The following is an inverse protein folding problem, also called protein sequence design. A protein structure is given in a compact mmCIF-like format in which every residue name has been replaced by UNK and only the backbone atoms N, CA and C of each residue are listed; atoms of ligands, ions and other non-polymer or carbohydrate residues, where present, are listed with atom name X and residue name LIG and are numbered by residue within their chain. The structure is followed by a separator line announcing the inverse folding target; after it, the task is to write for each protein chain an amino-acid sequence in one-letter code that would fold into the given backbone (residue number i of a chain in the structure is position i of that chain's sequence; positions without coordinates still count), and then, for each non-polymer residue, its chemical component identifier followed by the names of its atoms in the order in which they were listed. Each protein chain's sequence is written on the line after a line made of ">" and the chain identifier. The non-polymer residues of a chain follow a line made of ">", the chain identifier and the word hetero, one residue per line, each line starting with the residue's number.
data_IF_284874297193
#
_entry.id   IF_284874297193
#
_cell.length_a   1.000
_cell.length_b   1.000
_cell.length_c   1.000
_cell.angle_alpha   90.00
_cell.angle_beta   90.00
_cell.angle_gamma   90.00
#
_symmetry.space_group_name_H-M   'P 1'
#
loop_
_entity.id
_entity.type
_entity.pdbx_description
1 polymer ?
#
# COMPACT_ATOMS: atom_id res chain seq x y z
N UNK A 1 -4.73 23.21 -9.41
CA UNK A 1 -3.31 22.41 -9.57
C UNK A 1 -3.74 21.03 -10.23
N UNK A 2 -2.67 21.14 -11.32
CA UNK A 2 -2.50 19.66 -12.03
C UNK A 2 -1.47 19.37 -10.94
N UNK A 3 -2.21 18.01 -10.23
CA UNK A 3 -1.85 16.83 -9.62
C UNK A 3 -1.31 15.83 -10.33
N UNK A 4 -0.65 14.82 -10.05
CA UNK A 4 -0.18 13.51 -10.69
C UNK A 4 0.02 12.58 -9.71
N UNK A 5 -0.60 11.74 -9.55
CA UNK A 5 -0.66 10.63 -8.15
C UNK A 5 -0.21 9.18 -8.97
N UNK A 6 1.38 8.61 -8.93
CA UNK A 6 1.85 7.40 -9.50
C UNK A 6 1.06 6.18 -8.74
N UNK A 7 1.18 5.50 -8.77
CA UNK A 7 0.53 4.27 -7.93
C UNK A 7 0.59 2.64 -8.91
N UNK A 8 0.37 1.67 -8.52
CA UNK A 8 0.35 0.18 -8.43
C UNK A 8 -0.81 -0.64 -8.58
N UNK A 9 -1.77 0.26 -8.64
CA UNK A 9 -3.17 -0.10 -9.17
C UNK A 9 -3.23 -1.45 -9.96
N UNK A 10 -2.46 -1.19 -11.22
CA UNK A 10 -2.58 -2.19 -12.41
C UNK A 10 -1.67 -3.08 -11.90
N UNK A 11 -0.96 -2.89 -11.65
CA UNK A 11 0.52 -4.09 -11.15
C UNK A 11 0.25 -4.82 -9.43
N UNK A 12 -0.93 -4.39 -8.60
CA UNK A 12 -1.63 -5.14 -7.91
C UNK A 12 -2.75 -4.43 -7.44
N UNK A 13 -3.41 -5.37 -8.32
CA UNK A 13 -4.57 -4.80 -8.51
C UNK A 13 -5.71 -5.75 -7.10
N UNK A 14 -5.36 -5.75 -5.64
CA UNK A 14 -5.38 -5.92 -4.53
C UNK A 14 -6.34 -4.98 -3.89
N UNK A 15 -7.78 -5.15 -3.42
CA UNK A 15 -8.26 -4.25 -3.00
C UNK A 15 -7.65 -3.08 -2.22
N UNK A 16 -6.97 -3.62 -1.14
CA UNK A 16 -6.36 -2.14 -0.25
C UNK A 16 -5.00 -1.69 -0.90
N UNK A 17 -4.66 -1.96 -1.71
CA UNK A 17 -3.22 -1.38 -2.38
C UNK A 17 -4.28 -0.48 -3.09
N UNK A 18 -5.27 -0.73 -4.26
CA UNK A 18 -6.57 0.12 -4.70
C UNK A 18 -6.67 1.00 -3.89
N UNK A 19 -7.34 0.80 -2.62
CA UNK A 19 -7.87 2.10 -2.09
C UNK A 19 -6.34 3.20 -1.44
N UNK A 20 -4.78 2.80 -1.55
CA UNK A 20 -4.38 3.10 -0.89
C UNK A 20 -3.78 4.45 -1.74
N UNK A 21 -4.22 4.26 -3.23
CA UNK A 21 -3.44 4.76 -4.18
C UNK A 21 -5.11 6.00 -4.65
N UNK A 22 -6.28 5.69 -4.36
CA UNK A 22 -7.84 6.42 -4.89
C UNK A 22 -7.40 7.13 -3.57
N UNK A 23 -6.87 7.26 -2.05
CA UNK A 23 -7.39 7.86 -1.66
C UNK A 23 -6.73 9.48 -1.25
N UNK A 24 -5.54 9.43 -2.08
CA UNK A 24 -4.98 10.45 -2.74
C UNK A 24 -5.18 10.90 -4.06
N UNK A 25 -5.93 10.34 -4.69
CA UNK A 25 -6.44 11.05 -5.95
C UNK A 25 -7.58 11.39 -5.94
N UNK A 26 -8.66 10.99 -5.05
CA UNK A 26 -10.08 11.11 -4.35
C UNK A 26 -10.05 12.77 -3.50
N UNK A 27 -8.98 12.38 -2.37
CA UNK A 27 -8.48 13.59 -1.90
C UNK A 27 -7.93 15.18 -2.14
N UNK A 28 -7.72 14.84 -3.42
CA UNK A 28 -7.09 15.97 -4.06
C UNK A 28 -8.05 16.58 -5.04
N UNK A 29 -8.73 15.24 -5.42
CA UNK A 29 -9.86 15.94 -6.40
C UNK A 29 -10.91 16.62 -5.53
N UNK A 30 -11.26 16.51 -4.12
CA UNK A 30 -12.29 16.92 -3.05
C UNK A 30 -11.64 18.25 -2.99
N UNK A 31 -10.20 18.22 -2.92
CA UNK A 31 -9.52 19.85 -2.20
C UNK A 31 -9.92 20.72 -3.92
N UNK A 32 -10.50 20.28 -5.03
CA UNK A 32 -10.60 21.36 -6.21
C UNK A 32 -9.55 21.16 -7.09
N UNK A 33 -8.84 20.56 -7.19
CA UNK A 33 -7.81 20.00 -7.93
C UNK A 33 -7.85 18.74 -9.16
N UNK A 34 -7.46 19.36 -10.56
CA UNK A 34 -6.87 17.97 -11.22
C UNK A 34 -6.65 17.45 -11.07
N UNK A 35 -6.85 16.11 -11.44
CA UNK A 35 -5.87 14.71 -11.16
C UNK A 35 -5.71 13.81 -12.21
N UNK A 36 -4.26 13.31 -12.26
CA UNK A 36 -4.23 12.60 -13.39
C UNK A 36 -3.27 11.02 -12.54
N UNK A 37 -3.57 9.99 -12.42
CA UNK A 37 -3.36 8.60 -12.12
C UNK A 37 -2.11 8.53 -12.98
N UNK A 38 -0.75 7.86 -12.40
CA UNK A 38 -0.13 7.89 -13.71
C UNK A 38 0.74 5.91 -13.17
N UNK A 39 0.24 5.13 -13.91
CA UNK A 39 0.91 4.31 -13.12
C UNK A 39 2.50 3.93 -14.81
N UNK A 40 3.36 3.93 -14.39
CA UNK A 40 5.14 3.68 -14.92
C UNK A 40 5.68 3.17 -13.51
N UNK A 41 5.51 2.09 -13.62
CA UNK A 41 6.28 1.22 -12.78
C UNK A 41 7.54 0.74 -13.62
N UNK A 42 7.73 0.70 -14.84
CA UNK A 42 8.57 -0.23 -15.54
C UNK A 42 8.88 -1.47 -15.62
N UNK A 43 7.71 -2.24 -14.67
CA UNK A 43 7.49 -3.43 -14.00
C UNK A 43 6.76 -4.36 -15.35
N UNK A 44 7.05 -5.71 -15.39
CA UNK A 44 6.10 -6.29 -16.63
C UNK A 44 4.59 -6.32 -15.58
N UNK A 45 3.74 -6.73 -15.93
CA UNK A 45 2.25 -6.47 -15.77
C UNK A 45 2.14 -7.50 -15.16
N UNK A 46 1.65 -7.81 -14.01
CA UNK A 46 1.38 -9.32 -13.38
C UNK A 46 -0.19 -9.75 -13.32
N UNK A 47 -0.77 -11.34 -14.23
CA UNK A 47 -1.74 -11.34 -13.64
C UNK A 47 -1.88 -12.40 -12.83
N UNK A 48 -2.86 -11.70 -12.37
CA UNK A 48 -3.48 -12.42 -10.35
C UNK A 48 -4.22 -13.48 -10.55
N UNK A 49 -5.01 -13.82 -12.00
CA UNK A 49 -6.12 -15.26 -12.54
C UNK A 49 -4.80 -16.14 -12.59
N UNK A 50 -3.82 -15.80 -13.53
CA UNK A 50 -2.79 -16.80 -14.14
C UNK A 50 -1.82 -17.16 -12.47
N UNK A 51 -1.49 -16.25 -12.30
CA UNK A 51 -0.53 -15.99 -10.73
C UNK A 51 0.88 -15.70 -11.33
N UNK A 52 1.09 -15.00 -12.42
CA UNK A 52 2.29 -15.04 -12.75
C UNK A 52 2.51 -13.52 -13.98
N UNK A 53 3.93 -13.29 -13.52
CA UNK A 53 4.56 -11.94 -14.82
C UNK A 53 4.42 -12.49 -15.76
N UNK A 54 3.80 -11.45 -16.75
CA UNK A 54 3.22 -11.81 -18.23
C UNK A 54 3.60 -10.31 -19.09
N UNK A 55 3.52 -10.21 -20.48
CA UNK A 55 3.47 -9.61 -21.45
C UNK A 55 1.98 -9.12 -21.78
N UNK A 56 1.18 -9.23 -21.33
CA UNK A 56 -0.23 -9.22 -21.45
C UNK A 56 -0.58 -8.18 -20.43
N UNK A 57 -1.10 -6.85 -20.74
CA UNK A 57 -1.51 -6.21 -19.97
C UNK A 57 -3.30 -5.97 -19.64
N UNK A 58 -3.95 -7.15 -20.23
CA UNK A 58 -5.15 -6.48 -20.38
C UNK A 58 -6.19 -6.78 -19.10
N UNK A 59 -5.53 -7.78 -18.09
CA UNK A 59 -6.37 -8.00 -16.79
C UNK A 59 -6.32 -6.32 -16.28
N UNK A 60 -4.92 -5.34 -16.68
CA UNK A 60 -4.82 -4.43 -15.54
C UNK A 60 -5.39 -3.39 -16.03
N UNK A 61 -5.46 -3.68 -17.74
CA UNK A 61 -6.25 -2.12 -18.44
C UNK A 61 -7.89 -2.68 -18.02
N UNK A 62 -8.57 -3.67 -17.97
CA UNK A 62 -9.74 -4.00 -17.47
C UNK A 62 -10.33 -3.56 -16.07
N UNK A 63 -9.24 -3.74 -15.67
CA UNK A 63 -9.30 -3.51 -14.08
C UNK A 63 -9.26 -2.28 -13.27
N UNK A 64 -8.00 -1.76 -14.44
CA UNK A 64 -8.18 0.10 -14.07
C UNK A 64 -9.38 0.54 -15.01
N UNK A 65 -9.52 0.57 -15.96
CA UNK A 65 -10.63 0.67 -16.45
C UNK A 65 -11.96 1.08 -15.99
N UNK A 66 -12.86 -0.73 -14.71
CA UNK A 66 -13.72 -0.55 -14.04
C UNK A 66 -13.19 0.46 -12.82
N UNK A 67 -11.81 0.35 -12.17
CA UNK A 67 -12.07 1.53 -10.98
C UNK A 67 -12.07 2.68 -11.39
N UNK A 68 -11.69 2.88 -12.25
CA UNK A 68 -11.39 4.65 -12.67
C UNK A 68 -13.16 5.16 -13.03
N UNK A 69 -13.83 3.82 -13.88
CA UNK A 69 -15.39 4.25 -14.13
C UNK A 69 -15.79 4.39 -13.09
N UNK A 70 -15.47 3.65 -11.95
CA UNK A 70 -16.85 3.48 -10.89
C UNK A 70 -16.47 4.76 -9.79
N UNK A 71 -15.50 5.56 -10.26
CA UNK A 71 -15.03 7.22 -9.52
C UNK A 71 -15.36 8.01 -10.31
N UNK A 72 -15.79 8.16 -11.73
CA UNK A 72 -16.05 9.03 -12.29
C UNK A 72 -14.39 10.04 -12.83
N UNK A 73 -13.24 9.11 -13.29
CA UNK A 73 -11.90 9.42 -13.59
C UNK A 73 -12.06 8.53 -14.70
N UNK A 74 -12.34 8.12 -15.74
CA UNK A 74 -12.72 7.18 -16.76
C UNK A 74 -11.06 7.80 -17.81
N UNK A 75 -11.44 9.21 -17.46
CA UNK A 75 -9.92 9.83 -18.47
C UNK A 75 -9.06 10.00 -17.97
N UNK A 76 -9.10 10.14 -16.96
CA UNK A 76 -7.94 10.34 -15.58
C UNK A 76 -7.18 9.71 -15.39
N UNK A 77 -6.81 8.58 -15.80
CA UNK A 77 -5.36 7.39 -15.78
C UNK A 77 -4.42 7.07 -16.78
N UNK A 78 -3.44 7.09 -16.53
CA UNK A 78 -2.49 6.31 -17.29
C UNK A 78 -1.96 5.17 -17.14
N UNK A 79 -1.27 4.20 -18.28
CA UNK A 79 -0.78 3.08 -17.75
C UNK A 79 -0.17 2.85 -18.90
N UNK A 80 1.17 2.90 -18.59
CA UNK A 80 2.34 2.56 -19.36
C UNK A 80 3.07 1.04 -19.25
N UNK A 81 2.66 -0.26 -20.43
CA UNK A 81 3.10 -1.10 -19.83
C UNK A 81 4.65 -1.05 -20.49
N UNK A 82 4.96 -2.08 -18.80
CA UNK A 82 6.62 -2.44 -18.88
C UNK A 82 7.36 -3.33 -19.85
N UNK A 83 5.96 -4.40 -20.48
CA UNK A 83 6.28 -5.03 -21.78
C UNK A 83 7.27 -4.67 -23.05
N UNK A 84 6.25 -3.60 -23.26
CA UNK A 84 6.28 -3.02 -24.96
C UNK A 84 6.46 -1.33 -25.05
N UNK A 85 6.40 -0.67 -23.64
CA UNK A 85 6.56 0.36 -23.43
C UNK A 85 5.08 1.39 -23.94
N UNK A 86 3.60 0.48 -24.36
CA UNK A 86 2.89 1.36 -24.90
C UNK A 86 2.17 1.94 -23.88
N UNK A 87 1.14 3.35 -23.94
CA UNK A 87 0.48 4.22 -22.97
C UNK A 87 -1.21 3.53 -23.34
N UNK A 88 -1.46 3.60 -22.46
CA UNK A 88 -3.18 3.42 -22.53
C UNK A 88 -3.87 4.23 -21.62
N UNK A 89 -4.90 4.33 -21.29
CA UNK A 89 -6.15 5.48 -21.14
C UNK A 89 -5.86 6.48 -21.30
N UNK A 90 -5.60 7.72 -20.97
CA UNK A 90 -5.49 8.89 -21.79
C UNK A 90 -4.14 9.01 -22.34
N UNK A 91 -3.70 8.27 -22.42
CA UNK A 91 -2.37 8.04 -23.51
C UNK A 91 -1.29 8.85 -23.00
N UNK A 92 0.21 9.00 -24.32
CA UNK A 92 1.02 8.87 -24.18
C UNK A 92 1.41 10.06 -23.89
N UNK A 93 0.51 11.33 -24.89
CA UNK A 93 0.41 12.95 -24.76
C UNK A 93 0.56 13.36 -24.08
N UNK A 94 -0.90 12.83 -23.36
CA UNK A 94 -1.36 13.49 -21.97
C UNK A 94 -0.39 13.31 -20.73
N UNK A 95 0.56 12.34 -21.08
CA UNK A 95 1.21 11.83 -19.84
C UNK A 95 2.34 12.61 -19.87
N UNK A 96 2.74 12.79 -20.80
CA UNK A 96 4.00 14.52 -21.30
C UNK A 96 3.33 15.34 -20.99
N UNK A 97 2.61 15.82 -21.48
CA UNK A 97 2.22 17.17 -20.97
C UNK A 97 2.01 17.66 -19.72
N UNK A 98 1.17 16.83 -19.06
CA UNK A 98 0.98 16.72 -17.62
C UNK A 98 2.35 16.52 -16.75
N UNK A 99 3.63 15.82 -17.13
CA UNK A 99 4.49 15.64 -16.27
C UNK A 99 5.52 16.69 -16.63
N UNK A 100 5.26 17.61 -17.68
CA UNK A 100 6.00 18.69 -18.13
C UNK A 100 5.53 20.15 -17.75
N UNK A 101 4.25 19.99 -17.46
CA UNK A 101 3.31 21.24 -17.03
C UNK A 101 2.34 21.08 -15.66
N UNK A 102 2.64 20.13 -14.68
CA UNK A 102 1.98 19.93 -13.58
C UNK A 102 2.95 20.08 -12.96
N UNK A 103 1.54 20.77 -11.77
CA UNK A 103 1.95 21.59 -10.23
C UNK A 103 2.84 20.60 -9.50
N UNK A 104 2.04 19.45 -9.67
CA UNK A 104 2.57 18.63 -8.33
C UNK A 104 2.68 17.10 -8.79
N UNK A 105 3.68 16.07 -8.39
CA UNK A 105 3.68 14.95 -8.71
C UNK A 105 4.01 14.20 -7.43
N UNK A 106 2.95 13.20 -6.80
CA UNK A 106 3.15 12.80 -5.93
C UNK A 106 3.56 11.27 -6.24
N UNK A 107 4.87 10.92 -5.89
CA UNK A 107 5.48 9.35 -6.20
C UNK A 107 5.04 8.80 -5.03
N UNK A 108 3.97 8.14 -4.79
CA UNK A 108 3.47 7.02 -3.92
C UNK A 108 4.10 5.70 -4.05
N UNK A 109 4.95 5.27 -2.64
CA UNK A 109 5.70 3.98 -2.90
C UNK A 109 6.41 3.75 -3.77
N UNK A 110 7.37 5.29 -4.30
CA UNK A 110 8.22 4.73 -5.25
C UNK A 110 7.62 4.26 -6.49
N UNK A 111 6.48 4.22 -6.76
CA UNK A 111 5.60 3.30 -7.97
C UNK A 111 6.46 4.26 -9.19
N UNK A 112 5.87 5.43 -9.43
CA UNK A 112 6.93 6.09 -10.89
C UNK A 112 8.30 5.88 -10.61
N UNK A 113 8.73 4.89 -11.71
CA UNK A 113 10.08 5.34 -12.47
C UNK A 113 10.24 6.32 -13.08
N UNK A 114 9.20 6.58 -14.33
CA UNK A 114 9.70 8.03 -14.62
C UNK A 114 10.59 8.22 -15.29
N UNK A 115 11.14 7.20 -16.10
CA UNK A 115 11.98 7.15 -17.45
C UNK A 115 11.62 7.48 -18.77
N UNK A 116 12.71 8.62 -19.14
CA UNK A 116 12.21 8.69 -20.42
C UNK A 116 10.94 10.17 -20.60
N UNK A 117 11.14 10.83 -19.63
CA UNK A 117 10.48 11.78 -19.54
C UNK A 117 11.29 13.20 -19.71
N UNK A 118 10.98 14.02 -20.48
CA UNK A 118 11.16 15.89 -19.73
C UNK A 118 10.32 16.08 -18.65
N UNK A 119 10.85 15.76 -17.56
CA UNK A 119 10.18 16.32 -16.24
C UNK A 119 10.55 17.25 -15.47
N UNK A 120 9.25 18.18 -16.20
CA UNK A 120 9.62 19.83 -15.51
C UNK A 120 8.01 20.30 -14.46
N UNK A 121 7.55 19.27 -14.15
CA UNK A 121 6.19 19.27 -12.85
C UNK A 121 7.22 20.00 -11.93
N UNK A 122 6.01 21.17 -11.26
CA UNK A 122 6.94 21.89 -10.39
C UNK A 122 7.08 21.57 -8.87
N UNK A 123 6.74 21.03 -8.28
CA UNK A 123 7.36 19.70 -7.31
C UNK A 123 7.04 18.45 -7.34
N UNK A 124 8.15 17.54 -6.71
CA UNK A 124 8.09 15.90 -6.57
C UNK A 124 7.91 15.75 -4.83
N UNK A 125 7.29 14.87 -5.05
CA UNK A 125 6.71 14.32 -3.64
C UNK A 125 6.95 13.32 -3.49
N UNK A 126 7.67 12.68 -2.91
CA UNK A 126 8.20 11.12 -2.61
C UNK A 126 7.21 10.94 -0.93
N UNK A 127 6.49 9.94 -1.17
CA UNK A 127 5.58 9.06 -0.12
C UNK A 127 6.46 8.01 0.18
N UNK A 128 6.32 7.74 1.26
CA UNK A 128 6.98 6.34 1.67
C UNK A 128 6.06 5.54 2.71
N UNK A 129 5.47 4.68 2.21
CA UNK A 129 4.41 3.87 3.16
C UNK A 129 5.49 2.15 3.88
N UNK A 130 6.52 1.88 3.28
CA UNK A 130 7.33 1.03 4.22
C UNK A 130 8.47 1.08 4.78
N UNK A 131 8.20 2.49 6.08
CA UNK A 131 9.12 2.40 6.68
C UNK A 131 10.59 1.85 7.26
N UNK A 132 11.49 1.95 7.48
CA UNK A 132 12.21 0.78 7.84
C UNK A 132 12.97 0.38 6.62
N UNK A 133 11.95 -0.27 5.12
CA UNK A 133 12.46 -0.84 4.32
C UNK A 133 12.60 -0.36 3.30
N UNK A 134 12.26 0.52 3.32
CA UNK A 134 12.80 1.79 2.04
C UNK A 134 13.98 2.42 2.35
N UNK A 135 14.05 2.66 3.34
CA UNK A 135 15.11 3.29 3.77
C UNK A 135 16.71 2.56 3.85
N UNK A 136 16.47 0.92 4.36
CA UNK A 136 17.68 0.43 3.78
C UNK A 136 18.03 -0.03 2.28
N UNK A 137 16.91 -0.06 2.05
CA UNK A 137 17.00 0.14 0.13
C UNK A 137 17.55 1.22 -0.31
N UNK A 138 17.77 2.50 0.01
CA UNK A 138 18.96 3.41 -0.15
C UNK A 138 19.77 3.09 -0.05
N UNK A 139 20.43 2.40 1.04
CA UNK A 139 21.61 2.21 1.18
C UNK A 139 22.01 1.32 0.89
N UNK A 140 21.47 0.42 0.20
CA UNK A 140 21.86 -0.56 -0.79
C UNK A 140 22.75 -0.66 -2.10
N UNK A 141 24.09 -0.37 -2.04
CA UNK A 141 24.63 -0.18 -2.94
C UNK A 141 24.71 -1.26 -4.34
N UNK A 142 23.76 -2.08 -4.24
CA UNK A 142 23.59 -3.24 -5.26
C UNK A 142 22.41 -2.76 -6.20
N UNK A 143 21.92 -1.39 -5.97
CA UNK A 143 20.65 -0.92 -6.29
C UNK A 143 20.85 0.73 -6.43
N UNK A 144 21.88 1.61 -7.40
CA UNK A 144 22.13 2.75 -6.93
C UNK A 144 20.52 3.10 -7.45
N UNK A 145 20.28 2.96 -8.44
CA UNK A 145 19.26 4.15 -9.14
C UNK A 145 18.08 3.61 -8.58
N UNK A 146 18.10 3.13 -7.60
CA UNK A 146 16.64 3.21 -6.69
C UNK A 146 16.90 4.58 -5.31
N UNK A 147 18.08 4.51 -4.91
CA UNK A 147 18.41 5.65 -4.29
C UNK A 147 18.38 7.08 -4.87
N UNK A 148 18.83 6.91 -6.21
CA UNK A 148 19.56 8.19 -6.98
C UNK A 148 17.35 8.72 -7.67
N UNK A 149 16.59 7.85 -7.60
CA UNK A 149 14.89 8.34 -7.76
C UNK A 149 14.18 8.67 -6.48
N UNK A 150 14.96 8.00 -5.56
CA UNK A 150 13.92 8.95 -4.10
C UNK A 150 14.41 10.18 -3.76
N UNK A 151 16.20 10.33 -3.90
CA UNK A 151 16.67 11.13 -3.70
C UNK A 151 15.98 12.90 -4.76
N UNK A 152 15.76 12.30 -6.08
CA UNK A 152 15.69 13.08 -7.07
C UNK A 152 14.22 14.25 -6.68
N UNK A 153 13.34 13.15 -6.06
CA UNK A 153 12.56 14.61 -5.68
C UNK A 153 12.49 15.73 -4.71
N UNK A 154 11.95 16.64 -4.72
CA UNK A 154 11.57 17.57 -3.76
C UNK A 154 11.26 17.78 -2.21
N UNK A 155 10.07 17.06 -2.09
CA UNK A 155 10.23 16.58 -0.81
C UNK A 155 9.70 15.28 -0.68
N UNK A 156 10.67 14.57 0.67
CA UNK A 156 9.97 13.30 1.47
C UNK A 156 8.81 13.30 2.56
N UNK A 157 8.25 12.12 2.38
CA UNK A 157 7.07 12.08 3.38
C UNK A 157 6.86 10.34 3.56
N UNK A 158 6.74 10.08 5.06
CA UNK A 158 7.08 8.56 5.44
C UNK A 158 5.48 8.47 6.38
N UNK A 159 5.28 6.95 6.32
CA UNK A 159 4.27 6.93 7.48
C UNK A 159 4.76 6.04 8.69
N UNK A 160 6.09 6.43 8.75
CA UNK A 160 7.08 6.10 9.92
C UNK A 160 6.66 7.38 10.42
N UNK A 161 6.21 7.45 11.78
CA UNK A 161 5.72 8.75 12.35
C UNK A 161 6.87 9.07 13.19
N UNK A 162 7.56 8.06 13.54
CA UNK A 162 9.20 7.93 14.46
C UNK A 162 10.21 8.25 13.71
N UNK A 163 10.02 8.05 12.24
CA UNK A 163 11.62 8.28 11.65
C UNK A 163 12.50 9.90 11.55
N UNK A 164 13.53 9.71 12.40
CA UNK A 164 14.28 10.60 11.60
C UNK A 164 13.99 11.53 13.46
N UNK A 165 13.91 10.63 14.56
CA UNK A 165 13.24 11.10 16.15
C UNK A 165 14.93 10.43 16.58
N UNK A 166 15.70 10.91 17.64
CA UNK A 166 16.62 10.11 18.29
C UNK A 166 16.46 8.73 18.63
N UNK A 167 15.21 8.50 19.14
CA UNK A 167 15.24 6.95 19.21
C UNK A 167 14.43 5.97 18.55
N UNK A 168 14.64 6.30 17.08
CA UNK A 168 14.21 5.68 15.92
C UNK A 168 15.37 5.20 15.11
N UNK A 169 15.48 3.59 14.90
CA UNK A 169 16.58 3.29 14.11
C UNK A 169 17.02 3.28 12.71
N UNK A 170 15.63 3.70 12.30
CA UNK A 170 15.60 3.50 10.76
C UNK A 170 16.63 4.86 10.20
N UNK A 171 17.53 3.76 9.58
CA UNK A 171 18.64 4.85 8.68
C UNK A 171 17.56 5.95 7.70
N UNK A 172 18.37 7.29 7.85
CA UNK A 172 17.91 8.19 7.29
C UNK A 172 18.48 8.81 6.09
N UNK A 173 19.50 8.48 5.98
CA UNK A 173 19.94 8.75 4.68
C UNK A 173 20.27 10.31 4.02
N UNK A 174 20.54 11.01 4.82
CA UNK A 174 20.34 12.41 4.88
C UNK A 174 19.06 13.17 4.26
N UNK A 175 18.39 12.35 4.32
CA UNK A 175 17.03 13.04 3.63
C UNK A 175 16.14 13.41 4.52
N UNK A 176 15.40 14.58 4.83
CA UNK A 176 14.17 14.81 5.57
C UNK A 176 13.08 14.37 5.81
N UNK A 177 12.99 13.23 6.20
CA UNK A 177 11.87 12.53 6.36
C UNK A 177 10.36 13.38 7.13
N UNK A 178 9.56 13.59 6.03
CA UNK A 178 8.16 14.12 6.38
C UNK A 178 7.48 13.06 7.62
N UNK A 179 6.62 13.18 8.68
CA UNK A 179 5.94 12.11 9.10
C UNK A 179 4.40 12.67 8.82
N UNK A 180 3.85 11.57 8.14
CA UNK A 180 2.56 11.59 7.32
C UNK A 180 2.03 10.24 7.92
N UNK A 181 0.55 10.76 7.45
CA UNK A 181 -0.22 9.34 7.92
C UNK A 181 -1.13 9.17 6.05
N UNK A 182 -1.87 7.79 5.76
CA UNK A 182 -2.41 7.72 4.62
C UNK A 182 -4.01 8.48 4.98
N UNK A 183 -4.49 9.31 3.84
CA UNK A 183 -5.17 10.12 3.64
C UNK A 183 -6.30 9.20 3.34
N UNK A 184 -7.62 9.69 3.76
CA UNK A 184 -8.63 8.95 3.33
C UNK A 184 -9.84 9.67 2.62
N UNK A 185 -10.32 9.33 1.93
CA UNK A 185 -11.86 9.84 1.20
C UNK A 185 -12.63 9.45 2.04
N UNK A 186 -13.19 10.05 2.68
CA UNK A 186 -14.02 10.16 3.86
C UNK A 186 -15.66 10.05 3.27
N UNK A 187 -15.87 10.10 2.22
CA UNK A 187 -17.14 10.32 1.41
C UNK A 187 -17.39 8.86 0.96
N UNK A 188 -16.40 8.03 1.03
CA UNK A 188 -16.44 6.89 0.59
C UNK A 188 -16.24 5.85 1.40
N UNK A 189 -15.67 6.18 2.50
CA UNK A 189 -15.99 5.22 3.60
C UNK A 189 -17.20 5.78 4.82
N UNK A 190 -18.30 5.42 4.62
CA UNK A 190 -19.56 5.64 5.42
C UNK A 190 -19.46 4.87 6.51
N UNK A 191 -19.95 5.32 7.82
CA UNK A 191 -19.97 4.74 9.24
C UNK A 191 -20.94 3.51 8.69
N UNK A 192 -20.41 1.99 9.04
CA UNK A 192 -21.32 1.08 9.25
C UNK A 192 -21.44 -0.03 10.46
N UNK A 193 -22.82 -0.17 10.81
CA UNK A 193 -23.21 -0.24 12.44
C UNK A 193 -22.21 -1.79 12.53
N UNK A 194 -21.69 -2.46 13.76
CA UNK A 194 -21.33 -3.28 13.91
C UNK A 194 -22.38 -4.30 14.26
N UNK A 195 -22.42 -5.50 13.55
CA UNK A 195 -23.45 -6.41 13.91
C UNK A 195 -22.81 -7.61 14.99
N UNK A 196 -23.41 -8.07 16.18
CA UNK A 196 -23.00 -8.64 17.23
C UNK A 196 -22.42 -9.46 17.27
N UNK A 197 -22.50 -10.63 15.86
CA UNK A 197 -21.45 -11.35 15.64
C UNK A 197 -20.36 -11.75 14.74
N UNK A 198 -20.40 -10.22 14.19
CA UNK A 198 -19.03 -9.46 13.20
C UNK A 198 -17.91 -10.58 13.72
N UNK A 199 -16.75 -10.83 13.25
CA UNK A 199 -15.59 -11.49 13.10
C UNK A 199 -14.31 -9.59 13.34
N UNK A 200 -13.56 -9.92 14.33
CA UNK A 200 -12.25 -8.59 14.11
C UNK A 200 -11.76 -9.70 13.16
N UNK A 201 -11.06 -8.59 12.04
CA UNK A 201 -10.65 -8.68 10.49
C UNK A 201 -9.24 -7.87 10.34
N UNK A 202 -8.55 -9.17 9.33
CA UNK A 202 -7.29 -7.93 8.76
C UNK A 202 -7.09 -8.74 7.10
N UNK A 203 -6.61 -7.86 6.36
CA UNK A 203 -6.14 -8.29 5.22
C UNK A 203 -5.01 -8.42 5.46
N UNK A 204 -3.51 -9.78 5.18
CA UNK A 204 -2.60 -9.67 5.28
C UNK A 204 -1.76 -10.70 3.95
N UNK A 205 -0.23 -10.69 4.10
CA UNK A 205 0.49 -11.55 3.10
C UNK A 205 0.96 -12.47 4.44
N UNK A 206 1.26 -13.66 4.04
CA UNK A 206 2.41 -13.99 5.92
C UNK A 206 3.72 -13.99 5.06
N UNK A 207 3.91 -13.58 4.12
CA UNK A 207 5.53 -12.56 4.19
C UNK A 207 5.63 -12.59 2.75
N UNK A 208 5.50 -11.31 2.64
CA UNK A 208 5.81 -10.70 1.16
C UNK A 208 6.73 -10.75 0.70
N UNK A 209 8.21 -10.82 1.51
CA UNK A 209 9.47 -10.70 0.75
C UNK A 209 10.24 -10.93 1.74
N UNK A 210 11.45 -11.56 2.02
CA UNK A 210 12.99 -12.03 2.28
C UNK A 210 13.27 -10.73 3.37
N UNK A 211 13.15 -10.84 4.58
CA UNK A 211 14.12 -10.04 5.61
C UNK A 211 15.31 -9.38 5.24
N UNK A 212 15.07 -7.87 5.65
CA UNK A 212 16.38 -7.34 5.47
C UNK A 212 17.15 -6.90 6.54
N UNK A 213 18.47 -7.79 6.63
CA UNK A 213 19.62 -7.52 7.46
C UNK A 213 20.02 -6.34 7.50
N UNK A 214 20.33 -5.11 8.52
CA UNK A 214 20.88 -3.82 8.51
C UNK A 214 21.21 -4.05 10.03
N UNK A 215 22.62 -3.25 10.16
CA UNK A 215 23.60 -2.87 11.38
C UNK A 215 23.50 -4.58 12.23
N UNK A 216 23.72 -5.24 11.46
CA UNK A 216 23.76 -6.95 12.20
C UNK A 216 22.30 -7.70 12.77
N UNK A 217 21.06 -7.04 12.22
CA UNK A 217 19.60 -7.20 13.06
C UNK A 217 19.11 -7.03 12.07
N UNK A 218 18.08 -8.39 11.87
CA UNK A 218 16.98 -8.92 11.06
C UNK A 218 16.01 -8.07 11.35
N UNK A 219 15.29 -7.59 9.95
CA UNK A 219 13.91 -6.43 10.00
C UNK A 219 12.89 -7.73 9.07
N UNK A 220 12.10 -8.18 9.58
CA UNK A 220 10.99 -9.34 8.66
C UNK A 220 9.88 -8.61 8.58
N UNK A 221 8.39 -9.66 8.08
CA UNK A 221 7.41 -9.22 7.40
C UNK A 221 6.51 -9.73 9.01
N UNK A 222 5.35 -9.70 8.59
CA UNK A 222 4.43 -9.98 9.55
C UNK A 222 4.66 -11.08 10.31
N UNK A 223 4.76 -12.33 9.48
CA UNK A 223 4.85 -13.80 10.08
C UNK A 223 5.72 -13.99 11.11
N UNK A 224 6.99 -13.13 11.27
CA UNK A 224 7.95 -13.39 12.50
C UNK A 224 6.90 -12.68 14.09
N UNK A 225 5.89 -11.41 13.80
CA UNK A 225 5.26 -10.82 14.80
C UNK A 225 3.78 -11.95 15.37
N UNK A 226 3.19 -12.52 14.18
CA UNK A 226 2.07 -13.45 14.42
C UNK A 226 2.59 -14.38 15.07
N UNK A 227 3.66 -15.19 15.24
CA UNK A 227 3.99 -16.07 16.06
C UNK A 227 3.32 -15.61 17.52
N UNK A 228 3.44 -14.42 17.66
CA UNK A 228 3.53 -14.25 19.27
C UNK A 228 1.93 -14.10 19.73
N UNK A 229 0.81 -13.66 18.66
CA UNK A 229 -0.58 -13.79 18.79
C UNK A 229 -1.12 -15.19 18.05
N UNK A 230 -0.56 -16.11 17.76
CA UNK A 230 -1.04 -17.18 17.02
C UNK A 230 -2.01 -18.29 18.10
N UNK A 231 -2.09 -18.15 19.26
CA UNK A 231 -2.93 -18.66 20.28
C UNK A 231 -4.07 -17.71 21.13
N UNK A 232 -4.04 -16.78 20.04
CA UNK A 232 -5.33 -15.40 20.08
C UNK A 232 -6.80 -15.92 20.62
N UNK A 233 -7.17 -16.86 19.44
CA UNK A 233 -8.42 -17.00 19.57
C UNK A 233 -8.76 -18.00 20.46
N UNK A 234 -7.86 -18.79 21.03
CA UNK A 234 -8.05 -20.25 22.60
C UNK A 234 -8.40 -19.23 23.60
N UNK A 235 -7.93 -17.58 23.39
CA UNK A 235 -7.75 -17.10 24.91
C UNK A 235 -9.15 -16.06 24.90
N UNK A 236 -10.12 -16.00 24.29
CA UNK A 236 -11.29 -15.48 23.76
C UNK A 236 -12.69 -15.80 23.39
N UNK A 237 -13.27 -15.73 23.87
CA UNK A 237 -14.95 -16.19 22.74
C UNK A 237 -15.01 -14.75 21.52
N UNK A 238 -14.09 -14.05 21.53
CA UNK A 238 -14.55 -13.05 20.36
C UNK A 238 -13.82 -14.27 18.83
N UNK A 239 -15.10 -14.04 17.60
CA UNK A 239 -14.51 -14.57 16.32
C UNK A 239 -13.47 -13.19 15.53
N UNK A 240 -12.53 -14.98 15.03
CA UNK A 240 -11.22 -13.74 14.53
C UNK A 240 -11.38 -14.07 13.14
N UNK A 241 -11.18 -13.55 11.71
CA UNK A 241 -10.95 -14.15 10.61
C UNK A 241 -10.19 -13.24 9.45
N UNK A 242 -9.10 -13.54 9.10
CA UNK A 242 -7.74 -13.36 8.28
C UNK A 242 -8.20 -13.59 6.76
N UNK A 243 -8.24 -12.67 6.18
CA UNK A 243 -7.98 -12.90 4.59
C UNK A 243 -6.58 -12.33 4.39
N UNK A 244 -5.65 -13.91 4.01
CA UNK A 244 -4.24 -14.04 4.13
C UNK A 244 -4.06 -14.82 2.59
N UNK A 245 -3.22 -13.67 2.41
CA UNK A 245 -2.50 -14.10 1.21
C UNK A 245 -0.67 -15.27 1.34
N UNK A 246 -0.86 -16.20 0.64
CA UNK A 246 0.83 -16.77 0.97
C UNK A 246 1.74 -16.18 0.98
N UNK A 247 2.21 -17.34 1.58
CA UNK A 247 4.19 -16.71 1.87
C UNK A 247 5.32 -16.60 0.74
N UNK A 248 6.27 -16.01 1.07
CA UNK A 248 7.06 -16.65 -0.21
C UNK A 248 7.13 -18.45 -0.38
N UNK A 249 7.45 -18.71 -1.68
CA UNK A 249 7.55 -19.70 -1.82
C UNK A 249 5.89 -20.76 -1.35
N UNK A 250 4.83 -19.94 -1.30
CA UNK A 250 3.73 -20.40 -1.00
C UNK A 250 3.70 -21.55 0.16
N UNK A 251 4.36 -20.65 1.16
CA UNK A 251 4.53 -21.59 2.45
C UNK A 251 3.33 -20.57 3.41
N UNK A 252 2.50 -21.09 4.14
CA UNK A 252 1.71 -20.40 5.07
C UNK A 252 1.24 -21.58 6.14
N UNK A 253 1.09 -21.31 7.40
CA UNK A 253 0.72 -22.43 8.65
C UNK A 253 -1.01 -22.50 9.00
N UNK A 254 -1.53 -22.84 7.64
CA UNK A 254 -3.11 -22.52 7.57
C UNK A 254 -3.19 -23.64 8.40
N UNK A 255 -3.20 -25.02 8.52
CA UNK A 255 -3.37 -25.95 9.43
C UNK A 255 -3.48 -25.73 11.05
N UNK A 256 -2.25 -25.23 11.56
CA UNK A 256 -1.76 -25.16 12.57
C UNK A 256 -2.62 -23.58 12.77
N UNK A 257 -2.87 -22.67 12.59
CA UNK A 257 -3.93 -21.80 12.75
C UNK A 257 -5.37 -22.05 12.94
N UNK A 258 -6.04 -22.81 11.94
CA UNK A 258 -7.19 -23.12 12.11
C UNK A 258 -7.60 -24.53 13.57
N UNK A 259 -6.41 -24.94 13.32
CA UNK A 259 -6.39 -26.03 14.91
C UNK A 259 -6.49 -24.80 15.93
N UNK A 260 -5.92 -23.93 16.34
CA UNK A 260 -5.93 -22.29 17.28
C UNK A 260 -7.41 -22.14 17.20
N UNK A 261 -8.32 -22.22 16.37
CA UNK A 261 -9.48 -21.21 15.86
C UNK A 261 -9.29 -20.10 15.23
N UNK A 262 -8.52 -19.92 14.43
CA UNK A 262 -8.28 -19.11 13.19
C UNK A 262 -9.57 -19.52 11.86
N UNK A 263 -10.02 -18.40 11.77
CA UNK A 263 -10.67 -18.58 10.29
C UNK A 263 -10.17 -17.98 9.21
N UNK A 264 -9.78 -18.11 8.20
CA UNK A 264 -8.71 -18.24 7.61
C UNK A 264 -9.37 -18.05 5.80
N UNK A 265 -9.53 -17.46 5.41
CA UNK A 265 -10.05 -17.00 3.84
C UNK A 265 -9.27 -16.43 2.91
N UNK A 266 -9.49 -17.03 1.36
CA UNK A 266 -8.56 -16.59 0.77
C UNK A 266 -9.16 -14.61 0.36
N UNK A 267 -7.50 -14.05 0.58
CA UNK A 267 -8.24 -12.60 0.26
C UNK A 267 -8.85 -12.41 -1.45
N UNK A 268 -8.12 -13.18 -2.41
CA UNK A 268 -8.57 -12.77 -3.94
C UNK A 268 -10.27 -13.67 -3.73
N UNK A 269 -10.54 -14.02 -2.81
CA UNK A 269 -12.21 -14.62 -2.61
C UNK A 269 -13.01 -13.49 -2.53
N UNK A 270 -12.77 -13.09 -1.26
CA UNK A 270 -13.36 -12.21 -0.04
C UNK A 270 -13.00 -10.67 -0.51
N UNK A 271 -12.25 -10.21 -1.42
CA UNK A 271 -11.45 -8.33 -0.90
C UNK A 271 -10.75 -8.83 -2.82
N UNK A 272 -11.20 -9.06 -3.95
CA UNK A 272 -10.31 -9.12 -5.12
C UNK A 272 -10.27 -7.61 -5.34
N UNK A 273 -11.08 -6.99 -5.27
CA UNK A 273 -11.31 -5.37 -5.82
C UNK A 273 -11.58 -4.14 -4.69
N UNK A 274 -11.37 -3.14 -5.16
CA UNK A 274 -11.98 -2.07 -4.26
C UNK A 274 -13.35 -2.03 -3.51
N UNK A 275 -14.09 -2.44 -4.58
CA UNK A 275 -15.76 -2.66 -3.82
C UNK A 275 -15.91 -3.78 -2.79
N UNK A 276 -15.29 -5.15 -2.85
CA UNK A 276 -15.49 -5.95 -2.31
C UNK A 276 -14.66 -5.89 -0.56
N UNK A 277 -13.27 -5.42 -0.88
CA UNK A 277 -12.29 -5.04 0.19
C UNK A 277 -13.02 -3.89 1.03
N UNK A 278 -13.60 -2.81 0.42
CA UNK A 278 -14.37 -2.05 0.83
C UNK A 278 -15.67 -2.60 2.32
N UNK A 279 -16.15 -3.64 1.82
CA UNK A 279 -17.68 -4.20 1.85
C UNK A 279 -16.86 -5.49 3.26
N UNK A 280 -15.80 -5.97 3.19
CA UNK A 280 -14.62 -7.04 4.01
C UNK A 280 -14.54 -5.88 5.17
N UNK A 281 -14.31 -4.91 5.38
CA UNK A 281 -13.85 -4.21 6.07
C UNK A 281 -15.01 -3.42 6.86
N UNK A 282 -16.29 -3.24 6.09
CA UNK A 282 -17.46 -2.53 7.07
C UNK A 282 -18.09 -3.76 7.12
N UNK A 283 -18.24 -4.38 6.68
CA UNK A 283 -18.81 -5.62 7.53
C UNK A 283 -18.44 -6.45 8.66
N UNK A 284 -16.90 -5.99 9.46
CA UNK A 284 -16.20 -6.54 10.22
C UNK A 284 -16.84 -5.85 11.71
N UNK A 285 -15.60 -6.63 12.77
CA UNK A 285 -16.91 -5.54 13.50
C UNK A 285 -15.31 -4.40 14.41
N UNK A 286 -14.45 -5.10 13.64
CA UNK A 286 -12.96 -3.85 13.68
C UNK A 286 -11.82 -4.71 13.42
N UNK A 287 -10.92 -3.78 13.18
CA UNK A 287 -9.47 -4.39 13.48
C UNK A 287 -9.04 -5.50 14.31
N UNK A 288 -8.62 -6.16 13.87
CA UNK A 288 -7.30 -6.69 14.97
C UNK A 288 -6.25 -7.03 14.28
N UNK A 289 -4.92 -6.49 13.87
CA UNK A 289 -3.79 -6.60 13.19
C UNK A 289 -2.89 -6.77 13.73
N UNK A 290 -1.52 -7.14 13.54
CA UNK A 290 -0.18 -7.05 13.50
C UNK A 290 0.72 -6.04 12.70
N UNK A 291 1.71 -5.54 13.16
CA UNK A 291 2.80 -4.76 11.91
C UNK A 291 3.85 -6.00 10.98
N UNK A 292 4.20 -5.20 10.46
CA UNK A 292 5.73 -6.08 10.15
C UNK A 292 6.32 -5.77 11.26
N UNK A 293 7.48 -6.81 11.32
CA UNK A 293 8.58 -7.14 12.27
C UNK A 293 9.20 -5.92 12.20
N UNK A 294 9.87 -5.20 11.29
CA UNK A 294 9.92 -4.32 10.91
C UNK A 294 10.09 -2.88 11.38
N UNK A 295 8.59 -2.76 11.09
CA UNK A 295 7.97 -1.44 11.46
C UNK A 295 7.99 -1.17 13.77
N UNK A 296 7.87 -2.88 13.97
CA UNK A 296 7.27 -3.00 15.39
C UNK A 296 9.03 -2.88 16.22
N UNK A 297 9.95 -3.84 15.14
CA UNK A 297 11.53 -3.54 16.06
C UNK A 297 12.02 -2.17 15.65
N UNK A 298 11.90 -1.48 14.26
CA UNK A 298 12.27 -0.34 14.35
C UNK A 298 11.41 0.83 14.99
N UNK A 299 10.34 0.71 15.78
CA UNK A 299 9.58 1.24 16.35
C UNK A 299 9.50 3.00 15.90
N UNK A 300 8.95 2.17 14.21
CA UNK A 300 8.67 3.31 13.35
C UNK A 300 7.72 4.15 13.50
N UNK A 301 7.07 4.15 14.34
CA UNK A 301 5.45 4.44 14.16
C UNK A 301 4.22 4.95 13.49
N UNK A 302 4.65 3.43 12.31
CA UNK A 302 3.84 3.40 11.42
C UNK A 302 2.76 2.93 11.65
N UNK A 303 1.64 3.90 11.00
CA UNK A 303 0.30 3.26 11.15
C UNK A 303 -0.64 3.17 9.91
N UNK A 304 -1.55 2.20 9.97
CA UNK A 304 -1.82 0.89 8.84
C UNK A 304 -2.78 2.01 7.67
N UNK A 305 -2.70 2.15 6.58
CA UNK A 305 -3.62 2.71 5.81
C UNK A 305 -4.94 1.85 6.29
N UNK A 306 -5.11 0.39 5.78
CA UNK A 306 -6.26 -0.28 6.22
C UNK A 306 -6.75 0.44 7.16
N UNK A 307 -6.14 0.43 9.18
CA UNK A 307 -6.74 0.68 9.81
C UNK A 307 -7.36 2.15 9.67
N UNK A 308 -6.70 3.03 9.46
CA UNK A 308 -7.36 4.17 9.00
C UNK A 308 -8.60 3.93 8.02
N UNK A 309 -8.89 3.33 7.10
CA UNK A 309 -10.07 3.24 6.88
C UNK A 309 -11.07 2.33 7.69
N UNK A 310 -10.95 1.23 8.64
CA UNK A 310 -11.43 0.99 9.68
C UNK A 310 -11.74 1.79 10.77
N UNK A 311 -10.92 2.91 11.24
CA UNK A 311 -11.55 4.10 11.67
C UNK A 311 -12.01 4.87 11.06
N UNK A 312 -12.17 5.03 9.53
CA UNK A 312 -13.01 5.76 8.59
C UNK A 312 -14.79 5.54 8.70
N UNK A 313 -14.51 4.05 8.91
CA UNK A 313 -15.98 3.18 8.81
C UNK A 313 -16.34 3.13 10.03
N UNK A 314 -15.85 3.61 11.16
CA UNK A 314 -16.56 3.68 12.68
C UNK A 314 -16.11 2.14 13.50
N UNK A 315 -15.59 2.01 12.54
CA UNK A 315 -14.95 0.40 13.60
C UNK A 315 -13.39 0.39 14.34
N UNK A 316 -13.78 0.14 15.42
CA UNK A 316 -12.49 0.42 16.35
C UNK A 316 -11.29 -0.93 15.83
N UNK A 317 -10.03 -0.64 15.81
CA UNK A 317 -8.88 -0.82 15.86
C UNK A 317 -8.20 -1.16 16.85
N UNK A 318 -7.79 -2.53 17.14
CA UNK A 318 -6.89 -3.36 17.94
C UNK A 318 -5.55 -3.44 17.05
N UNK A 319 -4.67 -2.78 17.49
CA UNK A 319 -3.40 -3.23 16.28
C UNK A 319 -1.91 -3.06 17.41
N UNK A 320 -1.07 -3.80 16.93
CA UNK A 320 -0.18 -4.05 17.59
C UNK A 320 0.64 -2.55 17.44
N UNK A 321 1.54 -2.03 18.52
CA UNK A 321 2.04 -1.01 18.88
C UNK A 321 3.17 -1.29 18.12
N UNK A 322 3.69 0.21 17.50
CA UNK A 322 5.01 0.43 16.23
C UNK A 322 6.01 1.67 16.70
N UNK A 323 5.40 2.00 17.65
CA UNK A 323 6.47 3.25 18.65
C UNK A 323 5.26 4.65 18.79
N UNK A 324 4.13 4.44 19.09
CA UNK A 324 3.29 5.54 18.74
C UNK A 324 3.27 5.97 20.34
N UNK A 325 3.17 5.27 21.41
CA UNK A 325 3.34 5.55 22.88
C UNK A 325 4.78 5.80 23.35
N UNK A 326 5.49 6.59 22.36
CA UNK A 326 7.01 6.51 23.22
C UNK A 326 7.12 8.28 22.93
#
# INVERSE_FOLDING_TARGET
>A
MRVIITGLVGQYPFGGVIWDYLHYLLGFRSLGHEVLYLEDSGAWPYDPVAGTITNDCSFALQSLTKIFTDFDLAESWVYRNGADGKFYGAGEKVTREWLRQGDLLVNVSSAGWLRDYDLRVGHKMFIDGDPMFCQIGLLDGSNPQYAGRVRDHDSHFTFGLSVGQPNCPVPVDGICWRPTVQPIALEHWPVAPIRPDAPWTTVMNWASYRPKIWQGKEYGQKNLEFIKFKELPTKTSAPFRLAMGMGVGGHCPTKELRKLGWDLVDPQEVAPDHQSYRSFLTSSRGEWSIAKHGYVEGKTGWFSCRSACYLAAGKPAVVQETGWSQ
#
